data_IF_909981031148
#
_entry.id   IF_909981031148
#
_cell.length_a   1.000
_cell.length_b   1.000
_cell.length_c   1.000
_cell.angle_alpha   90.00
_cell.angle_beta   90.00
_cell.angle_gamma   90.00
#
_symmetry.space_group_name_H-M   'P 1'
#
loop_
_entity.id
_entity.type
_entity.pdbx_description
1 polymer ?
#
# COMPACT_ATOMS: atom_id res chain seq x y z
N UNK A 1 -0.58 17.65 -5.66
CA UNK A 1 0.20 17.41 -4.29
C UNK A 1 1.40 17.33 -4.26
N UNK A 2 2.35 18.12 -5.32
CA UNK A 2 3.36 18.49 -5.76
C UNK A 2 4.26 18.61 -4.06
N UNK A 3 3.67 19.54 -3.48
CA UNK A 3 4.11 19.86 -2.11
C UNK A 3 4.41 18.79 -1.33
N UNK A 4 2.82 17.94 -0.79
CA UNK A 4 2.92 16.81 -0.18
C UNK A 4 4.16 15.62 -0.33
N UNK A 5 4.29 15.25 -1.71
CA UNK A 5 5.15 14.43 -2.43
C UNK A 5 7.08 14.73 -2.18
N UNK A 6 7.03 16.21 -2.12
CA UNK A 6 8.75 17.27 -2.11
C UNK A 6 9.26 16.70 -0.99
N UNK A 7 8.27 16.64 -0.21
CA UNK A 7 8.74 16.54 1.90
C UNK A 7 8.52 15.32 2.40
N UNK A 8 7.77 14.36 1.67
CA UNK A 8 7.76 12.91 2.37
C UNK A 8 9.06 12.15 2.45
N UNK A 9 9.46 11.33 3.51
CA UNK A 9 10.19 10.36 3.49
C UNK A 9 10.39 9.49 2.62
N UNK A 10 9.42 9.57 1.66
CA UNK A 10 8.99 8.32 0.53
C UNK A 10 9.25 8.96 -0.95
N UNK A 11 9.96 10.40 -1.05
CA UNK A 11 9.81 11.07 -2.47
C UNK A 11 10.69 9.99 -3.32
N UNK A 12 11.59 8.96 -2.88
CA UNK A 12 12.63 8.50 -4.19
C UNK A 12 11.80 7.12 -4.27
N UNK A 13 10.45 6.87 -3.63
CA UNK A 13 9.25 5.77 -4.90
C UNK A 13 9.67 6.42 -6.55
N UNK A 14 10.56 6.94 -6.81
CA UNK A 14 10.77 6.90 -8.30
C UNK A 14 10.15 6.23 -9.11
N UNK A 15 8.82 5.61 -9.36
CA UNK A 15 8.87 4.47 -10.20
C UNK A 15 7.53 5.37 -11.11
N UNK A 16 7.62 5.65 -12.48
CA UNK A 16 6.76 6.26 -13.44
C UNK A 16 5.37 5.65 -12.86
N UNK A 17 5.11 4.49 -13.04
CA UNK A 17 3.95 3.75 -12.74
C UNK A 17 3.15 4.66 -11.37
N UNK A 18 4.27 4.32 -10.28
CA UNK A 18 3.38 4.32 -8.89
C UNK A 18 3.24 6.07 -8.91
N UNK A 19 3.87 6.92 -9.41
CA UNK A 19 3.70 8.68 -9.82
C UNK A 19 1.75 8.56 -10.69
N UNK A 20 1.90 7.63 -11.69
CA UNK A 20 0.76 8.06 -12.41
C UNK A 20 -0.51 7.35 -11.63
N UNK A 21 -0.50 6.31 -10.69
CA UNK A 21 -1.42 6.06 -10.10
C UNK A 21 -1.35 6.79 -8.97
N UNK A 22 -0.55 6.95 -8.12
CA UNK A 22 -0.95 8.67 -7.37
C UNK A 22 -1.90 9.70 -8.03
N UNK A 23 -1.25 10.44 -8.94
CA UNK A 23 -1.98 11.31 -9.91
C UNK A 23 -3.20 10.80 -10.23
N UNK A 24 -3.88 9.69 -10.71
CA UNK A 24 -4.65 8.94 -10.69
C UNK A 24 -5.98 9.25 -9.50
N UNK A 25 -5.26 8.82 -8.14
CA UNK A 25 -6.12 8.68 -6.99
C UNK A 25 -6.38 10.17 -6.84
N UNK A 26 -5.43 11.16 -6.94
CA UNK A 26 -5.86 13.03 -7.21
C UNK A 26 -7.23 13.23 -7.84
N UNK A 27 -7.60 12.65 -8.73
CA UNK A 27 -9.17 13.03 -9.30
C UNK A 27 -10.51 12.48 -8.67
N UNK A 28 -10.18 11.76 -7.31
CA UNK A 28 -10.88 11.55 -6.35
C UNK A 28 -10.90 11.76 -5.18
N UNK A 29 -9.76 12.27 -4.43
CA UNK A 29 -9.64 12.90 -3.25
C UNK A 29 -8.15 13.04 -2.62
N UNK A 30 -7.53 14.04 -2.73
CA UNK A 30 -6.52 14.20 -2.38
C UNK A 30 -5.99 14.08 -1.08
N UNK A 31 -6.78 14.03 0.07
CA UNK A 31 -6.12 13.59 1.36
C UNK A 31 -6.32 11.99 1.08
N UNK A 32 -6.98 11.14 0.84
CA UNK A 32 -7.06 9.37 0.79
C UNK A 32 -5.87 9.31 -0.15
N UNK A 33 -5.13 9.91 -1.18
CA UNK A 33 -4.18 9.94 -1.87
C UNK A 33 -2.42 9.57 -0.98
N UNK A 34 -2.63 10.95 -0.11
CA UNK A 34 -1.85 11.34 0.73
C UNK A 34 -1.32 10.24 1.69
N UNK A 35 -2.38 9.44 1.87
CA UNK A 35 -2.35 8.43 3.12
C UNK A 35 -2.01 7.35 2.60
N UNK A 36 -2.60 6.88 1.14
CA UNK A 36 -2.12 5.45 0.17
C UNK A 36 -0.92 5.73 -0.05
N UNK A 37 -0.24 6.46 0.11
CA UNK A 37 1.08 7.26 -0.29
C UNK A 37 2.36 6.71 0.42
N UNK A 38 1.77 7.79 1.38
CA UNK A 38 2.45 6.97 2.95
C UNK A 38 2.26 5.56 3.37
N UNK A 39 1.41 5.07 3.26
CA UNK A 39 1.41 3.67 3.71
C UNK A 39 2.01 2.91 3.01
N UNK A 40 1.84 2.57 1.34
CA UNK A 40 2.93 2.12 0.95
C UNK A 40 4.49 2.41 0.74
N UNK A 41 4.71 3.63 1.04
CA UNK A 41 6.26 4.19 1.35
C UNK A 41 6.47 3.30 2.39
N UNK A 42 5.47 3.64 3.47
CA UNK A 42 6.03 2.62 4.83
C UNK A 42 6.22 1.53 4.91
N UNK A 43 5.30 0.76 4.06
CA UNK A 43 5.56 -0.73 3.64
C UNK A 43 6.67 -1.36 2.95
N UNK A 44 6.79 -0.13 2.03
CA UNK A 44 8.20 -0.47 1.13
C UNK A 44 9.42 -0.57 1.99
N UNK A 45 9.83 0.30 3.08
CA UNK A 45 11.12 0.02 3.90
C UNK A 45 10.49 -0.64 5.02
N UNK A 46 9.67 -1.12 5.59
CA UNK A 46 9.32 -2.26 6.56
C UNK A 46 9.87 -3.34 6.11
N UNK A 47 9.89 -3.69 4.84
CA UNK A 47 9.34 -5.26 4.48
C UNK A 47 10.58 -5.04 3.40
N UNK A 48 11.70 -4.10 3.22
CA UNK A 48 12.87 -3.67 2.35
C UNK A 48 12.62 -4.31 0.81
N UNK A 49 11.91 -3.37 0.03
CA UNK A 49 10.59 -3.53 -0.79
C UNK A 49 10.36 -2.40 -1.64
N UNK A 50 10.39 -2.57 -3.14
CA UNK A 50 9.87 -1.97 -3.85
C UNK A 50 8.22 -1.82 -4.74
N UNK A 51 7.87 -0.68 -4.64
CA UNK A 51 6.55 -0.73 -5.10
C UNK A 51 6.56 -1.56 -7.01
N UNK A 52 8.10 -1.90 -7.20
CA UNK A 52 8.28 -2.03 -8.85
C UNK A 52 7.73 -3.78 -8.23
N UNK A 53 8.12 -4.33 -7.19
CA UNK A 53 8.80 -5.63 -6.66
C UNK A 53 6.90 -6.10 -6.18
N UNK A 54 6.65 -5.24 -5.81
CA UNK A 54 4.88 -5.45 -5.46
C UNK A 54 4.01 -5.57 -6.62
N UNK A 55 4.12 -4.82 -7.89
CA UNK A 55 3.39 -4.79 -8.85
C UNK A 55 3.69 -5.83 -10.00
N UNK A 56 4.48 -6.72 -9.93
CA UNK A 56 4.70 -7.83 -10.37
C UNK A 56 4.80 -9.03 -9.84
N UNK A 57 4.04 -9.10 -8.51
CA UNK A 57 3.54 -10.32 -7.62
C UNK A 57 1.97 -11.12 -8.89
N UNK A 58 2.26 -11.93 -8.49
CA UNK A 58 1.23 -12.81 -8.92
C UNK A 58 0.08 -12.84 -7.48
N UNK A 59 -1.28 -13.28 -8.24
CA UNK A 59 -2.54 -13.24 -6.91
C UNK A 59 -2.04 -14.03 -6.08
N UNK A 60 -1.70 -15.36 -5.99
CA UNK A 60 -0.58 -15.76 -4.02
C UNK A 60 0.05 -15.17 -3.79
N UNK A 61 1.56 -14.30 -4.43
CA UNK A 61 2.20 -13.91 -3.66
C UNK A 61 1.70 -12.67 -3.09
N UNK A 62 0.68 -12.00 -3.99
CA UNK A 62 -0.15 -10.86 -3.32
C UNK A 62 -0.78 -11.10 -2.05
N UNK A 63 -1.51 -12.09 -2.65
CA UNK A 63 -1.91 -12.80 -1.15
C UNK A 63 -1.25 -13.10 0.69
N UNK A 64 0.34 -13.73 0.15
CA UNK A 64 0.63 -14.24 0.92
C UNK A 64 1.76 -13.08 1.82
N UNK A 65 1.73 -12.08 0.84
CA UNK A 65 2.52 -10.93 1.09
C UNK A 65 1.13 -10.08 1.89
N UNK A 66 0.10 -10.06 2.06
CA UNK A 66 -0.56 -8.83 2.26
C UNK A 66 -0.70 -9.95 3.90
N UNK A 67 -1.19 -11.16 4.03
CA UNK A 67 -1.23 -11.60 5.36
C UNK A 67 0.33 -11.19 5.97
N UNK A 68 1.89 -11.28 5.48
CA UNK A 68 2.87 -10.66 6.29
C UNK A 68 2.80 -9.47 7.04
N UNK A 69 2.05 -8.82 5.87
CA UNK A 69 2.28 -7.30 6.35
C UNK A 69 0.73 -7.06 7.52
N UNK A 70 0.22 -7.53 7.16
CA UNK A 70 -1.17 -7.72 8.70
C UNK A 70 -0.21 -8.18 9.94
N UNK A 71 0.21 -9.83 9.97
CA UNK A 71 0.89 -10.17 11.18
C UNK A 71 1.78 -9.35 11.57
N UNK A 72 2.91 -8.52 10.71
CA UNK A 72 3.50 -7.93 11.06
C UNK A 72 3.09 -6.53 11.91
N UNK A 73 1.85 -5.92 11.66
CA UNK A 73 1.23 -4.49 12.33
C UNK A 73 0.59 -5.23 13.47
N UNK A 74 -0.01 -6.10 13.49
CA UNK A 74 -0.51 -7.39 14.66
C UNK A 74 0.30 -7.66 15.34
N UNK A 75 1.59 -7.85 15.42
CA UNK A 75 2.75 -7.86 16.45
C UNK A 75 3.05 -6.71 16.83
N UNK A 76 3.17 -5.78 16.21
CA UNK A 76 3.53 -4.45 16.46
C UNK A 76 2.30 -3.42 17.54
N UNK A 77 0.89 -4.61 17.60
CA UNK A 77 0.13 -4.13 18.69
C UNK A 77 -0.91 -2.67 17.92
N UNK A 78 -0.49 -2.68 16.45
CA UNK A 78 -1.05 -1.28 15.80
C UNK A 78 -2.83 -1.52 16.01
N UNK A 79 -3.29 -0.96 16.21
CA UNK A 79 -4.77 -0.59 15.89
C UNK A 79 -5.43 -1.00 14.53
N UNK A 80 -6.56 -1.90 14.85
CA UNK A 80 -7.35 -2.63 13.67
C UNK A 80 -7.44 -1.76 12.80
N UNK A 81 -8.17 -0.78 12.90
CA UNK A 81 -8.18 0.59 11.49
C UNK A 81 -7.31 1.25 11.08
N UNK A 82 -6.21 0.82 11.58
CA UNK A 82 -4.69 1.26 10.77
C UNK A 82 -4.28 -0.02 10.21
N UNK A 83 -4.11 -1.16 10.04
CA UNK A 83 -4.13 -2.27 9.79
C UNK A 83 -5.03 -2.26 8.64
N UNK A 84 -6.08 -2.03 8.35
CA UNK A 84 -6.92 -2.03 7.75
C UNK A 84 -6.45 -1.06 6.65
N UNK A 85 -6.37 0.39 7.22
CA UNK A 85 -5.49 1.34 5.96
C UNK A 85 -4.73 0.93 5.05
N UNK A 86 -3.64 -0.30 5.49
CA UNK A 86 -2.11 -0.90 4.75
C UNK A 86 -3.19 -1.72 3.96
N UNK A 87 -4.19 -2.23 4.37
CA UNK A 87 -4.60 -3.26 3.64
C UNK A 87 -5.14 -2.97 2.29
N UNK A 88 -6.09 -1.67 2.73
CA UNK A 88 -6.79 -0.91 1.48
C UNK A 88 -5.68 -0.46 0.84
N UNK A 89 -4.99 0.32 1.48
CA UNK A 89 -3.77 1.06 0.23
C UNK A 89 -2.86 -0.09 -0.97
N UNK A 90 -2.76 -1.20 0.03
CA UNK A 90 -2.09 -2.22 -1.04
C UNK A 90 -3.02 -2.86 -2.27
N UNK A 91 -4.31 -3.07 -1.54
CA UNK A 91 -5.54 -3.46 -2.95
C UNK A 91 -5.46 -2.54 -3.96
N UNK A 92 -5.72 -1.50 -3.54
CA UNK A 92 -5.79 -0.41 -4.58
C UNK A 92 -4.52 -0.15 -5.39
N UNK A 93 -3.30 -0.78 -4.89
CA UNK A 93 -2.04 -0.36 -5.85
C UNK A 93 -2.33 -1.56 -6.81
N UNK A 94 -2.35 -2.61 -6.20
CA UNK A 94 -2.76 -4.13 -6.92
C UNK A 94 -3.54 -4.24 -7.79
N UNK A 95 -4.75 -3.55 -7.62
CA UNK A 95 -5.10 -3.07 -8.36
C UNK A 95 -5.55 -2.43 -9.70
N UNK A 96 -4.75 -1.65 -9.60
CA UNK A 96 -3.95 -0.48 -10.64
C UNK A 96 -3.17 -1.17 -11.54
N UNK A 97 -2.55 -2.47 -10.46
CA UNK A 97 -1.21 -2.95 -11.84
C UNK A 97 -2.08 -4.71 -11.77
N UNK A 98 -3.50 -4.73 -12.31
CA UNK A 98 -4.28 -5.77 -12.49
C UNK A 98 -4.13 -6.84 -11.74
N UNK A 99 -3.71 -6.71 -10.46
CA UNK A 99 -3.59 -8.05 -9.41
C UNK A 99 -5.12 -7.63 -8.80
N UNK A 100 -5.52 -9.29 -8.55
CA UNK A 100 -6.97 -9.04 -7.76
C UNK A 100 -6.78 -10.64 -6.85
N UNK A 101 -6.23 -9.60 -5.14
CA UNK A 101 -6.07 -10.22 -3.97
C UNK A 101 -7.69 -10.63 -3.60
N UNK A 102 -8.65 -12.21 -4.00
CA UNK A 102 -9.36 -12.35 -3.84
C UNK A 102 -9.68 -12.55 -2.36
N UNK A 103 -8.84 -13.29 -1.97
CA UNK A 103 -8.57 -13.43 -0.54
C UNK A 103 -9.63 -12.53 0.53
N UNK A 104 -10.41 -12.93 1.26
CA UNK A 104 -10.88 -12.30 2.07
C UNK A 104 -10.49 -12.47 3.36
N UNK A 105 -10.39 -11.35 3.99
CA UNK A 105 -9.25 -11.47 5.18
C UNK A 105 -10.28 -11.31 6.37
N UNK A 106 -10.88 -12.68 6.93
CA UNK A 106 -11.69 -12.76 8.00
C UNK A 106 -11.56 -11.69 9.05
N UNK A 107 -12.40 -11.34 9.69
CA UNK A 107 -12.43 -10.05 10.96
C UNK A 107 -11.88 -11.24 12.34
N UNK A 108 -10.42 -11.03 11.88
CA UNK A 108 -9.56 -11.02 13.60
C UNK A 108 -9.01 -9.94 13.78
N UNK A 109 -9.61 -8.46 13.65
CA UNK A 109 -8.58 -7.72 14.19
C UNK A 109 -9.22 -6.76 15.63
N UNK A 110 -9.22 -8.21 16.55
CA UNK A 110 -9.58 -7.49 18.37
C UNK A 110 -8.85 -6.43 18.66
#
# INVERSE_FOLDING_TARGET
>A
MKILLKNSPYKDLKNNQFKLWVENLERGSVITDAEYFRRIGHICKTFDTTTQKFARLNDKAASNFLLQVITHFENKKSAGTNIKGYVRALKRWWSFNDIEVRKKISRRLQ
#
